data_IF_341227286596
#
_entry.id   IF_341227286596
#
_cell.length_a   1.000
_cell.length_b   1.000
_cell.length_c   1.000
_cell.angle_alpha   90.00
_cell.angle_beta   90.00
_cell.angle_gamma   90.00
#
_symmetry.space_group_name_H-M   'P 1'
#
loop_
_entity.id
_entity.type
_entity.pdbx_description
1 polymer ?
#
# COMPACT_ATOMS: atom_id res chain seq x y z
N UNK A 1 54.30 -9.80 -44.93
CA UNK A 1 52.92 -9.53 -45.66
C UNK A 1 51.94 -8.94 -44.58
N UNK A 2 51.82 -7.37 -44.68
CA UNK A 2 50.84 -6.36 -43.60
C UNK A 2 49.69 -7.08 -43.91
N UNK A 3 48.71 -7.19 -43.04
CA UNK A 3 47.32 -7.35 -42.83
C UNK A 3 46.95 -5.92 -42.41
N UNK A 4 46.38 -4.61 -43.19
CA UNK A 4 45.67 -3.53 -42.63
C UNK A 4 44.43 -3.52 -42.28
N UNK A 5 44.04 -3.31 -41.11
CA UNK A 5 42.96 -2.73 -40.57
C UNK A 5 42.07 -2.04 -41.01
N UNK A 6 40.97 -2.68 -41.58
CA UNK A 6 40.42 -0.97 -41.71
C UNK A 6 39.28 -0.94 -40.83
N UNK A 7 39.71 0.21 -40.22
CA UNK A 7 38.46 0.76 -39.52
C UNK A 7 37.38 1.74 -40.24
N UNK A 8 36.12 0.87 -39.69
CA UNK A 8 34.96 1.67 -40.21
C UNK A 8 34.59 2.53 -39.54
N UNK A 9 33.95 3.93 -39.89
CA UNK A 9 33.96 5.08 -39.23
C UNK A 9 32.62 4.98 -39.50
N UNK A 10 31.41 5.09 -38.97
CA UNK A 10 29.96 5.30 -38.88
C UNK A 10 29.95 6.72 -38.70
N UNK A 11 29.84 7.61 -39.53
CA UNK A 11 29.67 8.97 -39.58
C UNK A 11 27.75 9.32 -38.75
N UNK A 12 27.60 9.66 -37.85
CA UNK A 12 25.97 9.45 -37.34
C UNK A 12 25.92 11.12 -37.60
N UNK A 13 24.80 11.12 -39.06
CA UNK A 13 24.19 12.08 -39.57
C UNK A 13 23.26 12.67 -38.36
N UNK A 14 23.31 13.50 -37.85
CA UNK A 14 22.22 14.12 -36.81
C UNK A 14 21.47 14.89 -37.63
N UNK A 15 20.15 14.66 -37.61
CA UNK A 15 18.76 15.05 -38.04
C UNK A 15 18.07 16.02 -36.89
N UNK A 16 19.02 17.35 -37.38
CA UNK A 16 18.23 18.08 -36.21
C UNK A 16 16.83 18.51 -36.92
N UNK A 17 15.48 18.17 -36.05
CA UNK A 17 14.30 18.41 -36.49
C UNK A 17 13.76 19.83 -35.47
N UNK A 18 14.16 20.44 -36.73
CA UNK A 18 13.61 22.08 -36.42
C UNK A 18 12.15 22.12 -36.39
N UNK A 19 11.49 21.63 -34.97
CA UNK A 19 9.90 21.91 -34.20
C UNK A 19 10.21 23.35 -34.21
N UNK A 20 8.96 23.25 -35.25
CA UNK A 20 8.71 24.93 -35.34
C UNK A 20 7.66 24.87 -34.35
N UNK A 21 7.75 25.89 -33.62
CA UNK A 21 7.29 26.30 -32.54
C UNK A 21 5.80 27.08 -32.97
N UNK A 22 4.51 26.60 -33.27
CA UNK A 22 3.67 27.50 -33.88
C UNK A 22 3.11 28.37 -32.23
N UNK A 23 3.88 29.27 -32.32
CA UNK A 23 2.82 30.02 -31.24
C UNK A 23 1.65 30.91 -31.83
N UNK A 24 0.67 30.15 -31.40
CA UNK A 24 -0.70 30.54 -31.17
C UNK A 24 -1.52 29.82 -31.22
N UNK A 25 -2.13 28.97 -30.35
CA UNK A 25 -3.16 28.17 -29.73
C UNK A 25 -3.57 29.23 -28.41
N UNK A 26 -4.42 30.37 -28.71
CA UNK A 26 -5.55 30.49 -28.17
C UNK A 26 -6.46 29.96 -27.67
N UNK A 27 -6.26 29.29 -26.70
CA UNK A 27 -7.58 28.92 -26.37
C UNK A 27 -8.95 29.51 -26.33
N UNK A 28 -9.88 29.50 -27.44
CA UNK A 28 -11.08 29.93 -27.82
C UNK A 28 -12.04 29.59 -26.76
N UNK A 29 -12.16 30.88 -26.22
CA UNK A 29 -13.03 30.89 -24.54
C UNK A 29 -14.54 29.88 -25.09
N UNK A 30 -14.76 29.29 -24.22
CA UNK A 30 -15.88 28.29 -24.61
C UNK A 30 -16.85 29.14 -24.16
N UNK A 31 -18.05 28.89 -24.99
CA UNK A 31 -19.05 30.35 -25.28
C UNK A 31 -20.16 29.06 -24.84
N UNK A 32 -20.89 29.46 -24.25
CA UNK A 32 -21.98 28.49 -23.64
C UNK A 32 -23.74 29.57 -23.83
N UNK A 33 -24.56 28.54 -23.40
CA UNK A 33 -25.61 29.62 -23.85
C UNK A 33 -26.24 29.64 -22.36
N UNK A 34 -27.13 30.82 -22.02
CA UNK A 34 -28.03 31.13 -20.45
C UNK A 34 -29.22 30.25 -20.70
N UNK A 35 -29.70 29.32 -19.88
CA UNK A 35 -31.20 29.24 -19.57
C UNK A 35 -31.58 30.17 -18.47
N UNK A 36 -32.78 31.41 -18.54
CA UNK A 36 -33.65 31.57 -17.60
C UNK A 36 -34.56 30.86 -17.71
N UNK A 37 -34.60 30.15 -16.07
CA UNK A 37 -36.11 29.31 -15.54
C UNK A 37 -37.27 30.11 -14.76
N UNK A 38 -36.81 31.71 -15.38
CA UNK A 38 -37.90 32.21 -14.63
C UNK A 38 -37.65 33.09 -13.15
N UNK A 39 -38.40 33.51 -12.48
CA UNK A 39 -38.61 33.87 -11.41
C UNK A 39 -38.99 33.43 -9.92
N UNK A 40 -38.05 33.20 -8.95
CA UNK A 40 -38.27 32.94 -7.30
C UNK A 40 -38.40 33.67 -6.24
N UNK A 41 -38.88 33.55 -5.39
CA UNK A 41 -39.80 34.82 -5.05
C UNK A 41 -39.41 33.93 -3.22
N UNK A 42 -38.81 34.71 -2.28
CA UNK A 42 -39.14 34.23 -0.71
C UNK A 42 -38.87 35.35 0.01
N UNK A 43 -39.54 35.52 1.00
CA UNK A 43 -39.71 36.74 1.83
C UNK A 43 -40.10 37.64 0.78
N UNK A 44 -39.59 38.65 0.92
CA UNK A 44 -39.69 40.01 0.14
C UNK A 44 -38.80 39.92 -0.81
N UNK A 45 -37.91 38.79 -1.46
CA UNK A 45 -36.67 39.31 -2.19
C UNK A 45 -37.26 38.25 -3.38
N UNK A 46 -37.33 38.82 -4.57
CA UNK A 46 -37.39 38.00 -6.14
C UNK A 46 -35.72 38.08 -7.09
N UNK A 47 -35.76 37.17 -7.32
CA UNK A 47 -34.81 36.55 -8.13
C UNK A 47 -34.57 36.05 -9.05
N UNK A 48 -33.91 36.19 -9.93
CA UNK A 48 -33.76 34.93 -11.29
C UNK A 48 -33.28 33.25 -11.29
N UNK A 49 -33.86 32.72 -11.67
CA UNK A 49 -33.54 30.95 -11.73
C UNK A 49 -32.67 30.83 -12.92
N UNK A 50 -31.41 30.46 -13.07
CA UNK A 50 -30.62 30.19 -14.10
C UNK A 50 -30.04 29.04 -14.29
N UNK A 51 -29.67 28.27 -15.14
CA UNK A 51 -28.67 26.96 -15.59
C UNK A 51 -27.65 27.54 -16.54
N UNK A 52 -26.59 27.11 -16.55
CA UNK A 52 -25.60 27.65 -17.45
C UNK A 52 -24.78 25.78 -17.64
N UNK A 53 -24.73 25.78 -19.17
CA UNK A 53 -24.32 24.17 -19.33
C UNK A 53 -24.86 22.96 -18.64
N UNK A 54 -26.25 23.35 -18.31
CA UNK A 54 -27.36 22.23 -17.74
C UNK A 54 -27.42 22.29 -16.07
N UNK A 55 -26.66 23.20 -15.89
CA UNK A 55 -26.13 23.34 -14.13
C UNK A 55 -26.64 24.66 -13.59
N UNK A 56 -27.19 24.32 -12.74
CA UNK A 56 -27.60 25.76 -11.85
C UNK A 56 -26.68 26.67 -11.88
N UNK A 57 -26.73 28.01 -11.97
CA UNK A 57 -26.10 29.24 -12.27
C UNK A 57 -27.01 30.32 -11.25
N UNK A 58 -26.31 31.08 -10.56
CA UNK A 58 -26.38 32.26 -9.28
C UNK A 58 -26.27 33.40 -10.24
N UNK A 59 -26.96 34.24 -9.91
CA UNK A 59 -26.27 35.76 -10.30
C UNK A 59 -25.62 36.02 -9.06
N UNK A 60 -24.61 37.33 -9.57
CA UNK A 60 -23.94 37.72 -8.58
C UNK A 60 -24.09 39.17 -8.83
N UNK A 61 -24.91 40.16 -10.00
CA UNK A 61 -24.93 41.39 -9.72
C UNK A 61 -26.86 42.19 -9.73
N UNK A 62 -27.40 41.85 -8.69
CA UNK A 62 -28.85 42.06 -8.53
C UNK A 62 -29.24 43.60 -9.17
N UNK A 63 -28.34 44.57 -8.89
CA UNK A 63 -28.74 45.65 -9.79
C UNK A 63 -29.05 45.82 -10.98
N UNK A 64 -28.49 44.97 -12.04
CA UNK A 64 -28.26 44.49 -12.98
C UNK A 64 -29.52 43.76 -13.82
N UNK A 65 -29.60 44.03 -15.32
CA UNK A 65 -30.37 43.45 -15.43
C UNK A 65 -30.65 41.43 -16.02
N UNK A 66 -31.37 40.80 -16.17
CA UNK A 66 -31.58 39.54 -15.70
C UNK A 66 -31.44 39.21 -17.54
N UNK A 67 -30.36 37.99 -17.85
CA UNK A 67 -29.89 37.78 -19.27
C UNK A 67 -31.37 36.53 -19.49
N UNK A 68 -31.94 37.15 -20.99
CA UNK A 68 -33.01 36.04 -21.46
C UNK A 68 -32.48 34.75 -21.98
N UNK A 69 -33.05 33.46 -22.14
CA UNK A 69 -32.65 32.13 -22.49
C UNK A 69 -32.25 32.95 -24.18
N UNK A 70 -30.96 32.06 -24.21
CA UNK A 70 -30.62 31.60 -25.29
C UNK A 70 -29.41 32.69 -25.66
N UNK A 71 -29.15 33.51 -24.28
CA UNK A 71 -28.17 34.42 -24.40
C UNK A 71 -26.83 34.17 -24.12
N UNK A 72 -25.65 34.49 -25.48
CA UNK A 72 -24.81 33.71 -25.23
C UNK A 72 -23.43 34.20 -24.14
N UNK A 73 -22.51 33.78 -23.33
CA UNK A 73 -21.90 33.73 -22.50
C UNK A 73 -20.60 32.98 -22.69
N UNK A 74 -18.99 33.87 -22.57
CA UNK A 74 -18.37 33.42 -22.22
C UNK A 74 -18.11 32.71 -21.15
N UNK A 75 -17.35 31.64 -20.84
CA UNK A 75 -16.74 31.02 -19.66
C UNK A 75 -15.71 31.01 -18.69
N UNK A 76 -15.28 31.08 -18.11
CA UNK A 76 -13.90 31.42 -17.20
C UNK A 76 -14.17 31.13 -15.61
N UNK A 77 -12.93 31.12 -14.94
CA UNK A 77 -12.66 30.43 -14.16
C UNK A 77 -12.90 32.12 -13.31
N UNK A 78 -13.80 32.18 -11.90
CA UNK A 78 -13.70 33.23 -11.49
C UNK A 78 -13.11 32.76 -10.09
N UNK A 79 -11.67 33.28 -9.46
CA UNK A 79 -10.85 32.88 -8.28
C UNK A 79 -11.00 33.67 -7.24
N UNK A 80 -12.01 33.47 -6.54
CA UNK A 80 -12.65 34.11 -5.50
C UNK A 80 -13.51 33.53 -4.19
N UNK A 81 -12.51 33.54 -3.13
CA UNK A 81 -12.11 31.85 -2.33
C UNK A 81 -13.97 32.62 -1.59
N UNK A 82 -14.64 33.86 -1.74
CA UNK A 82 -15.96 33.45 -1.15
C UNK A 82 -16.90 33.46 -1.91
N UNK A 83 -16.67 33.63 -3.11
CA UNK A 83 -17.57 32.77 -4.39
C UNK A 83 -17.94 31.65 -4.27
N UNK A 84 -16.32 31.07 -4.13
CA UNK A 84 -16.62 29.76 -4.14
C UNK A 84 -16.57 28.97 -2.99
N UNK A 85 -17.08 29.84 -1.91
CA UNK A 85 -17.52 29.14 -0.22
C UNK A 85 -19.20 29.27 -0.10
N UNK A 86 -19.05 30.33 -1.40
CA UNK A 86 -20.89 30.91 -1.39
C UNK A 86 -21.44 29.51 -2.02
N UNK A 87 -20.55 28.91 -3.40
CA UNK A 87 -21.42 27.92 -4.19
C UNK A 87 -21.26 26.70 -3.49
N UNK A 88 -20.14 26.10 -2.72
CA UNK A 88 -19.77 25.08 -1.98
C UNK A 88 -21.35 24.46 -0.86
N UNK A 89 -21.87 25.94 -0.06
CA UNK A 89 -22.22 25.40 1.03
C UNK A 89 -23.88 26.04 0.58
N UNK A 90 -23.84 26.53 -0.70
CA UNK A 90 -25.12 27.50 -0.80
C UNK A 90 -26.07 26.01 -1.89
N UNK A 91 -27.04 26.21 -2.06
CA UNK A 91 -27.84 25.60 -2.76
C UNK A 91 -27.74 24.53 -3.60
N UNK A 92 -27.88 22.91 -3.91
CA UNK A 92 -27.15 22.87 -4.91
C UNK A 92 -25.70 22.40 -4.74
N UNK A 93 -24.93 23.32 -3.51
CA UNK A 93 -23.37 23.15 -3.56
C UNK A 93 -23.11 21.68 -2.91
N UNK A 94 -21.79 21.24 -2.30
CA UNK A 94 -21.48 19.78 -2.41
C UNK A 94 -21.96 19.91 -0.66
N UNK A 95 -21.59 20.72 0.38
CA UNK A 95 -22.23 20.75 1.60
C UNK A 95 -23.16 21.95 2.01
N UNK A 96 -24.14 21.54 1.12
CA UNK A 96 -25.42 22.09 1.25
C UNK A 96 -25.95 22.60 3.15
N UNK A 97 -25.83 24.45 2.90
CA UNK A 97 -26.10 24.46 4.13
C UNK A 97 -27.31 23.76 5.27
N UNK A 98 -27.16 23.22 6.55
CA UNK A 98 -28.91 22.61 6.81
C UNK A 98 -29.52 23.97 7.39
N UNK A 99 -29.00 25.18 7.52
CA UNK A 99 -29.87 26.31 7.49
C UNK A 99 -30.73 26.73 7.01
N UNK A 100 -30.91 26.33 5.36
CA UNK A 100 -32.27 26.30 4.44
C UNK A 100 -32.83 25.42 4.90
N UNK A 101 -32.84 24.69 5.63
CA UNK A 101 -34.24 23.30 6.65
C UNK A 101 -35.09 22.79 4.62
N UNK A 102 -34.34 22.64 4.02
CA UNK A 102 -34.78 21.73 2.65
C UNK A 102 -35.35 23.02 2.14
N UNK A 103 -35.53 24.10 2.35
CA UNK A 103 -36.42 24.79 1.17
C UNK A 103 -35.77 25.81 0.80
N UNK A 104 -36.08 25.15 -1.06
CA UNK A 104 -35.34 25.64 -2.34
C UNK A 104 -35.36 26.82 -2.75
N UNK A 105 -36.59 27.66 -2.65
CA UNK A 105 -36.49 28.98 -2.87
C UNK A 105 -35.87 29.73 -1.95
N UNK A 106 -35.99 29.38 -0.32
CA UNK A 106 -35.08 29.99 0.48
C UNK A 106 -33.47 29.69 0.31
N UNK A 107 -32.81 28.26 -0.42
CA UNK A 107 -31.81 28.01 -0.65
C UNK A 107 -31.12 28.98 -1.63
N UNK A 108 -31.75 29.30 -2.55
CA UNK A 108 -31.99 29.51 -4.06
C UNK A 108 -31.41 31.23 -4.09
N UNK A 109 -32.91 32.06 -3.26
CA UNK A 109 -32.43 33.31 -3.36
C UNK A 109 -31.61 33.69 -2.13
N UNK A 110 -31.30 33.09 -0.96
CA UNK A 110 -30.32 33.20 0.02
C UNK A 110 -28.85 33.07 -0.35
N UNK A 111 -29.28 32.00 -1.71
CA UNK A 111 -27.15 31.90 -2.16
C UNK A 111 -26.83 32.43 -3.45
N UNK A 112 -27.39 33.34 -4.17
CA UNK A 112 -27.29 34.57 -5.14
C UNK A 112 -27.08 35.56 -4.39
N UNK A 113 -27.98 36.00 -3.89
CA UNK A 113 -28.05 37.64 -2.27
C UNK A 113 -26.48 37.58 -1.49
N UNK A 114 -26.12 36.03 -1.18
CA UNK A 114 -24.83 35.83 -0.24
C UNK A 114 -23.50 36.14 -1.58
N UNK A 115 -24.02 35.48 -3.12
CA UNK A 115 -22.72 36.20 -3.65
C UNK A 115 -22.71 37.66 -3.97
N UNK A 116 -24.33 38.24 -4.55
CA UNK A 116 -23.76 39.85 -4.98
C UNK A 116 -23.14 40.22 -3.18
N UNK A 117 -23.79 40.35 -2.24
CA UNK A 117 -22.95 41.02 -0.98
C UNK A 117 -21.58 40.92 -1.23
N UNK A 118 -20.98 39.25 -1.47
CA UNK A 118 -19.30 39.37 -1.33
C UNK A 118 -18.64 40.12 -2.45
N UNK A 119 -20.01 39.67 -3.88
CA UNK A 119 -18.97 40.79 -5.35
C UNK A 119 -19.60 42.31 -5.36
N UNK A 120 -20.55 42.61 -4.61
CA UNK A 120 -21.06 44.06 -4.85
C UNK A 120 -21.12 44.55 -4.01
N UNK A 121 -21.07 44.21 -2.07
CA UNK A 121 -21.72 44.93 -1.14
C UNK A 121 -22.88 44.70 -0.73
N UNK A 122 -24.07 44.47 -1.29
CA UNK A 122 -25.37 44.05 -1.01
C UNK A 122 -25.34 43.46 0.19
N UNK A 123 -26.68 44.11 0.87
CA UNK A 123 -26.92 43.89 2.41
C UNK A 123 -28.44 43.15 2.53
N UNK A 124 -28.99 42.28 1.67
CA UNK A 124 -30.19 42.22 1.95
C UNK A 124 -30.43 41.13 3.22
N UNK A 125 -31.67 41.29 4.23
CA UNK A 125 -31.88 40.96 5.38
C UNK A 125 -31.87 39.37 4.82
N UNK A 126 -32.75 38.93 3.93
CA UNK A 126 -32.38 37.46 3.54
C UNK A 126 -31.78 36.25 3.62
N UNK A 127 -30.49 36.82 3.48
CA UNK A 127 -29.26 36.27 3.10
C UNK A 127 -28.14 36.26 4.36
N UNK A 128 -28.68 36.66 5.35
CA UNK A 128 -28.43 37.76 6.55
C UNK A 128 -27.14 36.58 7.28
N UNK A 129 -28.02 35.28 7.77
CA UNK A 129 -27.80 34.47 8.24
C UNK A 129 -26.98 33.32 7.55
N UNK A 130 -27.07 33.26 6.40
CA UNK A 130 -25.87 31.73 5.27
C UNK A 130 -24.59 32.77 5.98
N UNK A 131 -25.13 34.42 4.89
CA UNK A 131 -23.41 35.28 4.81
C UNK A 131 -23.29 35.40 6.20
N UNK A 132 -23.49 35.22 7.44
CA UNK A 132 -22.79 35.03 9.09
C UNK A 132 -22.33 33.56 8.81
N UNK A 133 -23.09 32.66 8.55
CA UNK A 133 -22.87 31.15 8.24
C UNK A 133 -21.00 31.10 7.82
N UNK A 134 -21.48 31.86 6.67
CA UNK A 134 -20.16 31.18 5.33
C UNK A 134 -18.93 32.27 6.09
N UNK A 135 -19.15 33.37 6.71
CA UNK A 135 -18.00 34.01 7.44
C UNK A 135 -17.11 33.42 8.25
N UNK A 136 -17.85 32.48 8.99
CA UNK A 136 -17.29 31.28 9.82
C UNK A 136 -17.27 30.09 8.92
N UNK A 137 -17.13 30.21 8.44
CA UNK A 137 -17.32 28.50 7.78
C UNK A 137 -15.63 28.10 6.85
N UNK A 138 -15.39 26.88 6.91
CA UNK A 138 -13.63 27.23 5.96
C UNK A 138 -13.86 27.20 5.11
N UNK A 139 -13.12 27.53 4.57
CA UNK A 139 -13.09 27.71 2.96
C UNK A 139 -12.50 26.42 2.10
N UNK A 140 -13.64 25.60 1.47
CA UNK A 140 -12.96 23.96 1.01
C UNK A 140 -11.82 24.11 0.44
N UNK A 141 -10.81 23.14 0.86
CA UNK A 141 -10.03 22.80 0.65
C UNK A 141 -9.66 22.56 -0.84
N UNK A 142 -9.24 22.63 -1.43
CA UNK A 142 -9.10 21.83 -2.93
C UNK A 142 -8.35 20.82 -3.54
N UNK A 143 -8.55 20.19 -2.54
CA UNK A 143 -7.73 19.15 -2.38
C UNK A 143 -7.69 18.15 -1.25
N UNK A 144 -7.67 16.96 -1.34
CA UNK A 144 -7.46 15.92 -0.40
C UNK A 144 -6.26 15.20 0.02
N UNK A 145 -5.28 15.46 1.31
CA UNK A 145 -4.25 15.05 1.37
C UNK A 145 -4.49 14.01 2.58
N UNK A 146 -3.43 13.18 2.63
CA UNK A 146 -2.90 12.31 3.55
C UNK A 146 -2.53 13.39 4.70
N UNK A 147 -3.29 12.67 6.37
CA UNK A 147 -3.15 13.68 7.38
C UNK A 147 -0.87 12.93 8.01
N UNK A 148 -0.94 11.86 7.33
CA UNK A 148 0.64 11.37 7.71
C UNK A 148 0.79 10.61 6.12
N UNK A 149 2.15 11.26 5.69
CA UNK A 149 2.29 10.60 4.31
C UNK A 149 3.28 9.69 4.13
N UNK A 150 4.39 9.53 5.75
CA UNK A 150 5.06 8.71 5.39
C UNK A 150 5.17 7.72 6.68
N UNK A 151 4.63 6.94 5.90
CA UNK A 151 4.23 5.55 7.14
C UNK A 151 5.19 4.59 7.62
N UNK A 152 5.61 4.05 8.74
CA UNK A 152 6.07 3.17 9.25
C UNK A 152 5.38 2.20 10.00
N UNK A 153 5.87 0.75 9.20
CA UNK A 153 4.96 -0.55 9.38
C UNK A 153 5.87 -1.19 10.58
N UNK A 154 5.09 -1.62 11.52
CA UNK A 154 5.65 -2.71 12.77
C UNK A 154 5.10 -4.19 12.17
N UNK A 155 5.79 -5.16 13.11
CA UNK A 155 5.27 -6.52 13.34
C UNK A 155 4.14 -6.68 13.96
N UNK A 156 3.19 -6.97 13.61
CA UNK A 156 1.71 -7.39 14.11
C UNK A 156 1.02 -8.61 13.70
N UNK A 157 0.95 -9.60 14.78
CA UNK A 157 -0.01 -10.85 14.60
C UNK A 157 0.67 -11.40 13.01
N UNK A 158 1.78 -11.53 12.63
CA UNK A 158 2.51 -12.46 11.96
C UNK A 158 2.60 -11.35 10.28
N UNK A 159 2.10 -10.05 10.20
CA UNK A 159 2.14 -8.91 9.40
C UNK A 159 3.11 -8.06 9.31
N UNK A 160 3.07 -7.10 8.84
CA UNK A 160 3.34 -5.92 9.02
C UNK A 160 2.30 -4.88 8.87
N UNK A 161 2.23 -3.87 9.59
CA UNK A 161 0.93 -3.16 9.93
C UNK A 161 1.90 -1.39 10.21
N UNK A 162 0.51 -0.66 8.98
CA UNK A 162 1.38 1.02 9.65
C UNK A 162 0.36 1.61 10.65
N UNK A 163 1.18 2.30 11.05
CA UNK A 163 0.01 3.51 11.55
C UNK A 163 -1.12 3.83 10.96
N UNK A 164 -2.04 4.68 11.23
CA UNK A 164 -2.89 4.56 10.12
C UNK A 164 -2.92 6.19 10.28
N UNK A 165 -3.39 6.82 8.81
CA UNK A 165 -3.64 7.98 7.84
C UNK A 165 -5.33 7.77 7.90
N UNK A 166 -5.19 9.46 7.97
CA UNK A 166 -6.56 10.35 7.31
C UNK A 166 -6.60 10.86 6.81
N UNK A 167 -7.78 10.72 5.53
CA UNK A 167 -7.83 11.39 4.28
C UNK A 167 -8.52 12.32 4.73
N UNK A 168 -7.99 13.51 4.56
CA UNK A 168 -8.43 15.10 4.90
C UNK A 168 -8.42 16.53 3.89
N UNK A 169 -9.96 16.72 3.90
CA UNK A 169 -9.86 17.46 2.63
C UNK A 169 -11.53 17.89 2.00
N UNK A 170 -11.74 18.34 0.72
CA UNK A 170 -13.18 18.56 0.52
C UNK A 170 -13.96 17.36 0.32
N UNK A 171 -15.27 17.42 0.50
CA UNK A 171 -15.92 16.02 -0.04
C UNK A 171 -15.97 15.90 -1.17
N UNK A 172 -16.24 14.90 -1.52
CA UNK A 172 -16.62 14.38 -3.22
C UNK A 172 -15.46 14.43 -3.68
N UNK A 173 -14.33 14.94 -3.32
CA UNK A 173 -13.02 14.87 -3.94
C UNK A 173 -12.84 13.31 -3.96
N UNK A 174 -11.90 12.91 -5.05
CA UNK A 174 -11.49 11.14 -4.20
C UNK A 174 -9.93 11.11 -4.49
N UNK A 175 -9.16 10.22 -3.83
CA UNK A 175 -7.33 10.47 -4.40
C UNK A 175 -7.58 8.79 -5.18
N UNK A 176 -7.07 9.05 -6.42
CA UNK A 176 -7.22 6.85 -6.80
C UNK A 176 -5.51 7.02 -7.28
N UNK A 177 -4.89 5.90 -6.68
CA UNK A 177 -3.56 5.62 -7.01
C UNK A 177 -3.56 3.64 -6.71
N UNK A 178 -2.40 3.61 -7.51
CA UNK A 178 -2.02 2.04 -7.35
C UNK A 178 -1.07 1.40 -6.28
N UNK A 179 -1.23 0.38 -5.52
CA UNK A 179 -0.38 -0.28 -4.32
C UNK A 179 -0.04 -1.31 -5.17
N UNK A 180 1.11 -1.74 -4.41
CA UNK A 180 1.71 -3.41 -4.71
C UNK A 180 0.97 -4.58 -4.33
N UNK A 181 1.13 -5.64 -5.69
CA UNK A 181 -0.14 -6.49 -5.35
C UNK A 181 0.20 -7.48 -4.13
N UNK A 182 1.35 -7.34 -3.64
CA UNK A 182 1.36 -8.13 -1.78
C UNK A 182 0.71 -6.96 -0.79
N UNK A 183 0.56 -5.96 -1.15
CA UNK A 183 0.70 -5.00 -0.20
C UNK A 183 -1.22 -4.76 -0.13
N UNK A 184 -2.14 -4.65 1.47
CA UNK A 184 -3.32 -4.63 1.23
C UNK A 184 -3.81 -3.31 1.94
N UNK A 185 -4.15 -2.35 1.63
CA UNK A 185 -4.88 -0.89 2.44
C UNK A 185 -6.23 -1.64 3.07
N UNK A 186 -6.41 -0.91 4.40
CA UNK A 186 -7.83 -1.09 5.02
C UNK A 186 -7.77 0.03 5.72
N UNK A 187 -9.70 0.09 4.95
CA UNK A 187 -10.21 1.70 5.44
C UNK A 187 -11.28 0.82 6.85
N UNK A 188 -10.53 1.44 7.73
CA UNK A 188 -11.47 1.41 9.24
C UNK A 188 -12.27 2.11 9.42
N UNK A 189 -12.48 3.24 8.89
CA UNK A 189 -13.85 4.12 9.19
C UNK A 189 -14.98 3.13 7.94
N UNK A 190 -14.51 2.96 6.77
CA UNK A 190 -15.17 2.48 5.47
C UNK A 190 -15.29 0.77 5.57
N UNK A 191 -15.12 0.29 6.66
CA UNK A 191 -14.96 -1.66 6.69
C UNK A 191 -14.72 -2.46 5.12
N UNK A 192 -13.81 -1.82 4.92
CA UNK A 192 -13.54 -2.46 3.40
C UNK A 192 -11.91 -2.95 3.19
N UNK A 193 -11.56 -3.80 2.66
CA UNK A 193 -9.63 -3.65 2.32
C UNK A 193 -9.82 -4.03 1.27
N UNK A 194 -8.62 -3.56 -0.16
CA UNK A 194 -7.96 -4.22 -0.99
C UNK A 194 -6.27 -4.87 -1.08
N UNK A 195 -6.00 -5.92 -1.45
CA UNK A 195 -4.65 -5.98 -2.01
C UNK A 195 -4.50 -5.90 -3.34
N UNK A 196 -3.42 -4.81 -3.71
CA UNK A 196 -2.86 -5.04 -4.80
C UNK A 196 -3.70 -4.20 -5.97
N UNK A 197 -3.04 -3.27 -6.79
CA UNK A 197 -3.82 -2.66 -7.83
C UNK A 197 -4.43 -1.13 -7.47
N UNK A 198 -5.14 -1.10 -7.85
CA UNK A 198 -5.50 0.63 -8.17
C UNK A 198 -6.72 0.75 -7.01
N UNK A 199 -6.61 1.79 -5.88
CA UNK A 199 -7.64 1.89 -4.86
C UNK A 199 -8.63 3.02 -4.99
N UNK A 200 -8.82 3.41 -4.31
CA UNK A 200 -9.97 4.92 -4.52
C UNK A 200 -10.23 4.98 -2.97
N UNK A 201 -9.73 6.19 -2.54
CA UNK A 201 -9.73 7.01 -1.24
C UNK A 201 -10.40 8.16 -1.05
N UNK A 202 -11.54 8.18 -0.40
CA UNK A 202 -12.12 9.86 -0.14
C UNK A 202 -12.08 10.75 1.42
N UNK A 203 -12.80 11.16 1.75
CA UNK A 203 -12.72 12.89 2.01
C UNK A 203 -12.93 11.58 3.82
N UNK A 204 -12.58 11.73 4.87
CA UNK A 204 -12.72 10.77 6.23
C UNK A 204 -12.59 9.35 6.36
N UNK A 205 -11.98 9.00 4.90
CA UNK A 205 -11.44 7.58 5.10
C UNK A 205 -10.11 7.51 6.22
N UNK A 206 -10.03 6.19 7.09
CA UNK A 206 -9.36 6.44 8.26
C UNK A 206 -8.37 4.83 7.67
N UNK A 207 -7.25 4.94 7.08
CA UNK A 207 -6.47 3.67 6.61
C UNK A 207 -5.27 3.60 6.82
N UNK A 208 -5.05 2.32 7.38
CA UNK A 208 -3.73 1.94 7.28
C UNK A 208 -3.18 0.96 6.56
N UNK A 209 -2.12 0.27 6.31
CA UNK A 209 -1.74 -0.89 5.13
C UNK A 209 -1.21 -1.99 5.58
N UNK A 210 -1.02 -2.81 4.89
CA UNK A 210 -0.25 -4.09 5.70
C UNK A 210 0.30 -5.14 4.69
N UNK A 211 1.56 -5.53 4.72
CA UNK A 211 2.49 -6.47 4.00
C UNK A 211 2.93 -8.06 4.66
N UNK A 212 3.32 -8.52 4.09
CA UNK A 212 3.92 -9.74 4.32
C UNK A 212 4.96 -9.50 4.93
N UNK A 213 5.57 -10.02 6.13
CA UNK A 213 6.44 -9.95 6.85
C UNK A 213 7.91 -10.15 5.67
N UNK A 214 7.98 -10.58 4.59
CA UNK A 214 8.96 -10.94 4.15
C UNK A 214 9.18 -9.65 3.07
N UNK A 215 8.15 -8.72 2.82
CA UNK A 215 8.46 -7.47 2.03
C UNK A 215 9.51 -6.57 2.89
N UNK A 216 10.00 -6.07 2.01
CA UNK A 216 11.78 -4.95 2.91
C UNK A 216 11.63 -3.85 1.66
N UNK A 217 12.24 -3.03 2.64
CA UNK A 217 12.34 -1.68 1.79
C UNK A 217 10.87 -0.49 1.63
N UNK A 218 11.02 0.51 1.36
CA UNK A 218 10.20 1.84 1.04
C UNK A 218 9.82 1.40 0.15
N UNK A 219 8.30 1.71 -0.49
CA UNK A 219 7.59 2.10 -1.18
C UNK A 219 6.89 3.07 -1.36
N UNK A 220 6.77 3.91 -2.78
CA UNK A 220 6.01 4.89 -2.59
C UNK A 220 5.03 5.63 -3.54
N UNK A 221 4.22 5.97 -3.30
CA UNK A 221 3.47 6.25 -4.92
C UNK A 221 3.75 7.03 -5.88
N UNK A 222 3.63 7.09 -7.15
CA UNK A 222 3.53 8.09 -8.23
C UNK A 222 2.80 9.35 -7.48
N UNK A 223 3.15 10.74 -7.93
CA UNK A 223 2.19 11.57 -7.44
C UNK A 223 0.65 11.14 -7.86
N UNK A 224 0.44 11.48 -6.57
CA UNK A 224 -1.80 11.41 -6.76
C UNK A 224 -2.70 12.63 -6.89
N UNK A 225 -2.87 12.67 -8.29
CA UNK A 225 -3.46 13.73 -8.36
C UNK A 225 -5.13 13.54 -7.96
N UNK A 226 -5.60 14.33 -7.40
CA UNK A 226 -7.21 14.86 -6.81
C UNK A 226 -7.99 14.57 -8.09
N UNK A 227 -9.11 14.19 -7.83
CA UNK A 227 -10.30 13.14 -8.81
C UNK A 227 -10.10 15.24 -9.60
N UNK A 228 -11.01 15.65 -9.06
CA UNK A 228 -11.11 17.12 -9.57
C UNK A 228 -10.80 18.12 -8.37
N UNK A 229 -10.86 19.32 -8.98
CA UNK A 229 -10.70 20.53 -8.35
C UNK A 229 -11.62 21.19 -8.18
N UNK A 230 -12.65 21.59 -7.19
CA UNK A 230 -13.63 22.74 -7.09
C UNK A 230 -13.10 24.03 -7.32
N UNK A 231 -14.12 24.82 -8.49
CA UNK A 231 -13.83 26.34 -8.49
C UNK A 231 -15.19 26.69 -8.90
N UNK A 232 -15.20 28.13 -8.94
CA UNK A 232 -16.49 28.95 -9.38
C UNK A 232 -16.16 29.28 -11.37
N UNK A 233 -17.11 28.61 -11.89
CA UNK A 233 -17.19 29.35 -13.25
C UNK A 233 -18.26 30.34 -13.38
N UNK A 234 -17.72 31.83 -13.85
CA UNK A 234 -18.11 32.49 -14.12
C UNK A 234 -18.63 32.36 -15.70
N UNK A 235 -19.77 32.42 -16.17
CA UNK A 235 -20.43 32.72 -17.10
C UNK A 235 -20.72 34.25 -17.75
N UNK A 236 -20.00 35.32 -18.09
CA UNK A 236 -20.21 36.27 -18.60
C UNK A 236 -20.39 36.51 -20.08
N UNK A 237 -21.76 37.49 -19.93
CA UNK A 237 -22.30 38.15 -21.10
C UNK A 237 -21.38 39.30 -22.12
N UNK A 238 -21.24 39.41 -23.07
CA UNK A 238 -20.64 40.71 -24.11
C UNK A 238 -21.21 41.74 -23.38
N UNK A 239 -22.81 41.63 -23.24
CA UNK A 239 -23.21 42.97 -22.64
C UNK A 239 -22.92 43.10 -21.54
N UNK A 240 -22.73 44.14 -20.75
CA UNK A 240 -21.94 44.41 -19.51
C UNK A 240 -23.43 44.95 -18.70
N UNK A 241 -24.48 45.45 -19.18
CA UNK A 241 -25.43 45.62 -18.37
C UNK A 241 -26.28 44.28 -18.18
N UNK A 242 -26.02 43.18 -17.99
CA UNK A 242 -26.61 42.03 -17.74
C UNK A 242 -26.05 41.34 -16.67
N UNK A 243 -26.32 40.77 -16.00
CA UNK A 243 -26.17 39.88 -14.25
C UNK A 243 -25.08 38.76 -15.01
N UNK A 244 -23.84 39.24 -14.14
CA UNK A 244 -22.84 37.81 -14.47
C UNK A 244 -23.55 36.55 -13.78
N UNK A 245 -23.53 35.57 -13.93
CA UNK A 245 -23.68 34.35 -13.27
C UNK A 245 -22.82 33.69 -13.20
N UNK A 246 -22.78 32.71 -11.80
CA UNK A 246 -21.63 31.75 -11.85
C UNK A 246 -22.22 30.25 -11.13
N UNK A 247 -21.46 29.29 -11.26
CA UNK A 247 -22.02 28.46 -11.30
C UNK A 247 -20.73 27.46 -10.79
N UNK A 248 -21.06 26.42 -9.73
CA UNK A 248 -19.80 25.42 -9.38
C UNK A 248 -18.92 24.53 -10.32
N UNK A 249 -18.03 24.16 -10.79
CA UNK A 249 -17.33 23.73 -11.75
C UNK A 249 -16.35 22.65 -11.19
N UNK A 250 -15.92 21.82 -12.04
CA UNK A 250 -15.12 20.79 -11.42
C UNK A 250 -14.04 21.06 -12.66
N UNK A 251 -13.01 21.34 -12.48
CA UNK A 251 -11.58 21.06 -13.27
C UNK A 251 -10.37 20.32 -13.20
N UNK A 252 -9.69 20.01 -13.72
CA UNK A 252 -8.95 18.96 -13.98
C UNK A 252 -8.01 19.33 -13.08
N UNK A 253 -7.40 18.83 -11.93
CA UNK A 253 -6.82 18.67 -10.56
C UNK A 253 -4.76 19.04 -10.93
N UNK A 254 -5.12 20.40 -10.45
CA UNK A 254 -3.81 20.93 -10.48
C UNK A 254 -2.73 20.79 -9.01
N UNK A 255 -3.69 19.68 -8.10
CA UNK A 255 -2.92 19.96 -6.68
C UNK A 255 -2.79 18.03 -6.34
N UNK A 256 -1.69 17.98 -6.45
CA UNK A 256 -1.29 16.12 -5.68
C UNK A 256 -0.89 15.99 -4.74
N UNK A 257 -0.85 14.77 -4.07
CA UNK A 257 -0.58 13.97 -2.81
C UNK A 257 0.72 13.03 -3.28
N UNK A 258 1.20 12.18 -2.14
CA UNK A 258 1.99 11.20 -1.94
C UNK A 258 1.79 10.65 -1.05
N UNK A 259 1.71 9.26 -1.41
CA UNK A 259 1.91 8.35 0.17
C UNK A 259 2.82 7.26 0.10
N UNK A 260 4.22 7.36 1.05
CA UNK A 260 4.60 6.05 1.02
C UNK A 260 4.72 5.22 2.17
N UNK A 261 5.10 4.02 2.31
CA UNK A 261 5.24 3.30 3.60
C UNK A 261 6.91 2.53 3.48
N UNK A 262 7.47 2.58 4.67
CA UNK A 262 8.86 1.82 4.84
C UNK A 262 8.74 0.62 5.88
N UNK A 263 8.98 -0.23 5.00
CA UNK A 263 8.54 -1.65 5.31
C UNK A 263 10.01 -2.18 6.29
N UNK A 264 9.62 -3.10 7.25
CA UNK A 264 10.70 -3.46 8.21
C UNK A 264 11.71 -4.42 7.52
N UNK A 265 13.13 -4.35 7.19
CA UNK A 265 13.64 -5.13 6.58
C UNK A 265 14.20 -6.96 7.24
N UNK A 266 13.11 -7.57 7.46
CA UNK A 266 13.54 -8.59 7.80
C UNK A 266 13.96 -9.71 7.09
N UNK A 267 14.57 -10.93 7.21
CA UNK A 267 14.80 -12.11 6.29
C UNK A 267 14.45 -13.46 7.03
N UNK A 268 14.69 -14.54 6.74
CA UNK A 268 14.11 -15.28 7.20
C UNK A 268 15.46 -16.66 7.73
N UNK A 269 15.24 -17.60 8.66
CA UNK A 269 16.29 -18.87 8.23
C UNK A 269 15.27 -20.17 7.84
N UNK A 270 15.49 -21.27 6.99
CA UNK A 270 15.23 -22.37 6.44
C UNK A 270 16.57 -23.49 6.53
N UNK A 271 16.42 -24.01 7.88
CA UNK A 271 16.85 -25.14 7.69
C UNK A 271 16.76 -26.28 7.49
N UNK A 272 17.47 -27.56 6.80
CA UNK A 272 17.17 -28.54 6.49
C UNK A 272 18.75 -29.41 7.44
N UNK A 273 17.99 -29.98 7.75
CA UNK A 273 18.70 -30.78 8.98
C UNK A 273 18.96 -32.36 8.15
N UNK A 274 19.88 -33.31 8.54
CA UNK A 274 20.33 -34.84 7.82
C UNK A 274 21.01 -35.43 8.79
N UNK A 275 20.64 -36.80 8.51
CA UNK A 275 21.75 -37.53 8.63
C UNK A 275 23.02 -37.65 8.29
N UNK A 276 24.19 -37.25 8.86
CA UNK A 276 25.66 -37.62 8.32
C UNK A 276 26.15 -38.39 7.16
N UNK A 277 25.11 -39.60 7.15
CA UNK A 277 25.80 -40.79 6.57
C UNK A 277 24.81 -41.06 5.57
N UNK A 278 23.42 -41.14 6.00
CA UNK A 278 22.39 -41.70 5.04
C UNK A 278 22.11 -39.98 4.01
N UNK A 279 22.11 -39.03 4.71
CA UNK A 279 21.32 -38.00 4.10
C UNK A 279 19.57 -37.78 4.30
N UNK A 280 18.82 -38.76 4.92
CA UNK A 280 18.08 -38.80 5.21
C UNK A 280 17.62 -37.71 5.78
N UNK A 281 16.44 -37.17 5.65
CA UNK A 281 15.83 -35.90 6.78
C UNK A 281 15.33 -35.90 8.10
N UNK A 282 16.30 -35.36 9.13
CA UNK A 282 16.01 -35.81 10.98
C UNK A 282 14.44 -34.20 10.91
N UNK A 283 13.47 -35.60 11.46
CA UNK A 283 12.64 -34.90 11.89
C UNK A 283 12.32 -34.81 13.45
N UNK A 284 11.83 -33.18 13.90
CA UNK A 284 11.39 -33.21 15.84
C UNK A 284 12.93 -32.77 16.25
N UNK A 285 13.91 -32.07 15.66
CA UNK A 285 15.38 -31.09 16.30
C UNK A 285 14.81 -29.73 16.16
N UNK A 286 15.54 -29.43 17.09
CA UNK A 286 14.91 -28.35 17.56
C UNK A 286 16.01 -27.57 18.03
N UNK A 287 16.13 -25.86 17.38
CA UNK A 287 17.07 -25.04 17.32
C UNK A 287 16.12 -23.66 18.03
N UNK A 288 17.67 -23.15 18.78
CA UNK A 288 17.27 -21.77 19.49
C UNK A 288 17.95 -21.15 18.50
N UNK A 289 17.45 -19.58 18.66
CA UNK A 289 17.86 -18.62 17.71
C UNK A 289 18.22 -17.65 18.20
N UNK A 290 19.08 -16.81 18.89
CA UNK A 290 19.78 -15.62 19.61
C UNK A 290 20.12 -14.45 18.42
N UNK A 291 19.91 -13.59 18.12
CA UNK A 291 20.48 -12.46 18.07
C UNK A 291 21.90 -12.20 18.42
N UNK A 292 22.08 -11.36 17.92
CA UNK A 292 23.89 -10.74 18.54
C UNK A 292 24.00 -10.19 19.69
N UNK A 293 22.60 -9.90 20.93
CA UNK A 293 22.94 -9.38 21.74
C UNK A 293 22.86 -10.13 23.34
N UNK A 294 22.61 -11.90 22.29
CA UNK A 294 22.60 -13.31 23.02
C UNK A 294 20.54 -13.33 23.34
N UNK A 295 19.98 -12.77 22.78
CA UNK A 295 17.98 -12.57 23.15
C UNK A 295 17.73 -13.60 22.20
N UNK A 296 17.30 -14.69 22.95
CA UNK A 296 16.22 -15.65 22.16
C UNK A 296 14.94 -14.88 21.14
N UNK A 297 15.15 -15.14 19.99
CA UNK A 297 14.50 -14.65 19.24
C UNK A 297 13.11 -15.54 18.63
N UNK A 298 13.69 -16.68 19.03
CA UNK A 298 12.45 -17.35 18.62
C UNK A 298 13.11 -19.34 18.54
N UNK A 299 12.78 -19.89 17.98
CA UNK A 299 13.15 -21.47 17.57
C UNK A 299 12.57 -22.16 16.40
N UNK A 300 13.36 -22.63 15.82
CA UNK A 300 12.88 -23.73 14.29
C UNK A 300 12.74 -24.47 14.87
N UNK A 301 11.64 -25.72 14.52
CA UNK A 301 11.56 -27.32 14.59
C UNK A 301 11.33 -27.90 13.16
N UNK A 302 12.18 -28.78 12.87
CA UNK A 302 11.87 -29.75 11.68
C UNK A 302 10.56 -30.42 11.65
N UNK A 303 10.46 -30.59 10.16
CA UNK A 303 9.42 -31.63 10.17
C UNK A 303 9.51 -33.23 9.69
N UNK A 304 8.64 -34.17 9.46
CA UNK A 304 9.03 -35.18 8.60
C UNK A 304 10.79 -35.17 7.67
N UNK A 305 10.73 -34.27 6.87
CA UNK A 305 12.06 -34.44 5.98
C UNK A 305 13.12 -33.07 6.51
N UNK A 306 12.91 -33.04 7.46
CA UNK A 306 14.39 -32.15 7.95
C UNK A 306 13.85 -30.81 7.84
N UNK A 307 13.00 -30.53 7.32
CA UNK A 307 12.62 -28.86 6.92
C UNK A 307 12.78 -28.13 8.26
N UNK A 308 13.11 -26.42 8.46
CA UNK A 308 12.40 -26.21 9.24
C UNK A 308 12.97 -24.62 9.22
N UNK A 309 11.35 -23.80 9.53
CA UNK A 309 11.73 -22.31 9.24
C UNK A 309 11.83 -21.03 10.37
N UNK A 310 11.80 -19.82 10.65
CA UNK A 310 11.74 -19.13 11.31
C UNK A 310 11.94 -17.42 10.12
N UNK A 311 10.91 -17.13 10.60
CA UNK A 311 10.48 -15.93 9.70
C UNK A 311 10.57 -14.20 10.66
N UNK A 312 10.74 -13.39 9.74
CA UNK A 312 10.57 -12.08 10.26
C UNK A 312 11.79 -11.67 11.45
N UNK A 313 13.14 -11.92 10.87
CA UNK A 313 14.25 -11.97 11.74
C UNK A 313 15.01 -10.60 11.13
N UNK A 314 15.35 -9.37 11.58
CA UNK A 314 15.39 -8.14 11.44
C UNK A 314 16.95 -8.98 10.53
N UNK A 315 17.75 -7.77 10.16
CA UNK A 315 19.18 -7.90 9.53
C UNK A 315 19.87 -7.93 10.53
N UNK A 316 20.70 -8.67 10.55
CA UNK A 316 22.42 -9.17 11.18
C UNK A 316 22.35 -10.53 11.38
N UNK A 317 23.84 -10.28 12.89
CA UNK A 317 24.00 -11.97 12.97
C UNK A 317 23.49 -12.79 13.71
N UNK A 318 23.44 -13.62 13.75
CA UNK A 318 22.32 -14.59 14.84
C UNK A 318 23.30 -15.88 14.90
N UNK A 319 22.93 -16.51 16.41
CA UNK A 319 23.48 -18.07 16.74
C UNK A 319 22.45 -18.90 16.59
N UNK A 320 22.54 -19.60 15.89
CA UNK A 320 21.38 -21.31 16.37
C UNK A 320 22.45 -22.04 16.93
N UNK A 321 21.50 -22.46 18.21
CA UNK A 321 22.18 -23.79 19.35
C UNK A 321 21.05 -24.75 18.93
N UNK A 322 21.66 -26.15 18.15
CA UNK A 322 20.63 -27.00 18.66
C UNK A 322 19.93 -27.77 20.04
N UNK A 323 18.79 -27.32 20.53
CA UNK A 323 18.29 -27.56 21.88
C UNK A 323 18.36 -28.90 21.96
N UNK A 324 17.56 -29.69 20.90
CA UNK A 324 17.60 -30.96 21.37
C UNK A 324 17.42 -31.93 19.82
N UNK A 325 17.09 -33.01 19.62
CA UNK A 325 17.03 -33.91 18.15
C UNK A 325 16.27 -34.90 19.17
N UNK A 326 15.83 -35.67 18.41
CA UNK A 326 15.18 -36.92 18.46
C UNK A 326 16.17 -37.98 19.17
N UNK A 327 15.30 -39.08 19.63
CA UNK A 327 16.20 -40.38 20.37
C UNK A 327 17.56 -40.94 19.42
N UNK A 328 17.70 -41.08 17.97
CA UNK A 328 17.94 -41.74 17.58
C UNK A 328 19.59 -40.89 17.10
N UNK A 329 19.20 -39.66 17.51
CA UNK A 329 20.72 -38.82 16.94
C UNK A 329 21.93 -38.54 18.05
N UNK A 330 22.70 -37.58 17.62
CA UNK A 330 24.00 -37.08 18.74
C UNK A 330 23.37 -35.80 18.44
N UNK A 331 23.06 -35.10 19.64
CA UNK A 331 22.77 -33.48 19.41
C UNK A 331 24.53 -32.81 19.30
N UNK A 332 24.13 -31.65 18.18
CA UNK A 332 25.50 -31.26 18.26
C UNK A 332 25.61 -30.55 19.04
N UNK A 333 27.16 -29.88 19.74
CA UNK A 333 27.35 -28.97 20.75
C UNK A 333 27.88 -27.87 20.58
N UNK A 334 28.20 -27.58 19.57
CA UNK A 334 28.33 -26.14 18.36
C UNK A 334 27.46 -25.77 17.68
N UNK A 335 27.57 -24.36 17.95
CA UNK A 335 26.80 -23.37 17.97
C UNK A 335 26.91 -23.17 16.34
N UNK A 336 25.97 -22.61 15.52
CA UNK A 336 25.89 -21.97 14.61
C UNK A 336 26.00 -20.81 14.01
N UNK A 337 26.71 -20.08 13.31
CA UNK A 337 26.81 -18.54 13.68
C UNK A 337 26.43 -18.18 11.94
N UNK A 338 25.18 -17.73 11.50
CA UNK A 338 24.82 -16.93 9.99
C UNK A 338 24.59 -15.75 10.25
N UNK A 339 24.45 -14.89 9.13
CA UNK A 339 23.46 -13.29 9.13
C UNK A 339 22.60 -13.77 8.20
N UNK A 340 21.35 -13.02 8.64
CA UNK A 340 20.09 -12.46 8.04
C UNK A 340 20.70 -11.27 7.05
N UNK A 341 20.26 -11.93 6.01
CA UNK A 341 19.96 -10.43 5.31
C UNK A 341 18.32 -9.85 4.42
N UNK A 342 18.25 -8.89 4.80
CA UNK A 342 16.87 -8.56 4.23
C UNK A 342 16.21 -8.92 3.46
N UNK A 343 15.18 -9.72 3.22
CA UNK A 343 13.84 -9.72 1.88
C UNK A 343 14.72 -11.42 1.77
N UNK A 344 15.79 -11.81 2.46
CA UNK A 344 16.13 -13.10 1.96
C UNK A 344 16.05 -13.98 2.56
N UNK A 345 15.88 -15.56 2.24
CA UNK A 345 15.72 -16.81 2.90
C UNK A 345 17.11 -17.32 3.16
N UNK A 346 18.11 -17.74 4.74
CA UNK A 346 19.36 -18.25 4.78
C UNK A 346 19.20 -19.20 4.84
N UNK A 347 19.66 -20.14 3.82
CA UNK A 347 19.50 -21.67 4.15
C UNK A 347 20.06 -22.42 5.02
N UNK A 348 20.53 -23.60 5.52
CA UNK A 348 21.47 -23.85 6.20
C UNK A 348 21.37 -25.36 6.39
N UNK A 349 22.05 -25.83 6.21
CA UNK A 349 22.07 -27.71 5.40
C UNK A 349 23.17 -27.76 6.76
N UNK A 350 22.27 -28.88 7.78
CA UNK A 350 22.68 -29.16 9.00
C UNK A 350 23.25 -30.57 9.03
N UNK A 351 24.00 -31.33 9.98
CA UNK A 351 24.28 -33.02 10.27
C UNK A 351 24.44 -33.03 11.42
N UNK A 352 23.38 -33.94 11.74
CA UNK A 352 23.60 -34.87 13.05
C UNK A 352 23.98 -36.81 12.60
N UNK A 353 25.06 -37.62 13.70
CA UNK A 353 25.11 -38.20 13.72
C UNK A 353 24.75 -39.14 14.41
N UNK A 354 24.18 -40.71 14.07
CA UNK A 354 23.16 -41.59 14.10
C UNK A 354 23.79 -42.16 15.33
N UNK A 355 23.42 -42.36 16.41
CA UNK A 355 24.04 -42.95 17.93
C UNK A 355 23.93 -44.19 17.37
N UNK A 356 25.11 -44.66 17.50
CA UNK A 356 26.08 -46.17 17.35
C UNK A 356 25.63 -46.53 18.53
N UNK A 357 26.13 -48.08 19.17
CA UNK A 357 25.81 -49.06 19.85
C UNK A 357 26.49 -50.24 19.80
N UNK A 358 26.71 -51.02 20.48
CA UNK A 358 27.97 -52.21 20.60
C UNK A 358 26.91 -53.42 20.50
N UNK A 359 27.40 -54.18 19.25
CA UNK A 359 27.07 -55.60 19.48
C UNK A 359 27.70 -56.75 19.79
N UNK A 360 27.72 -57.90 20.91
CA UNK A 360 28.18 -58.83 20.92
C UNK A 360 27.46 -60.35 20.90
N UNK A 361 28.10 -60.79 20.20
CA UNK A 361 27.47 -62.27 20.20
C UNK A 361 28.16 -63.41 20.82
N UNK A 362 27.10 -64.37 21.12
CA UNK A 362 28.22 -65.82 21.33
C UNK A 362 27.30 -66.85 20.89
N UNK A 363 27.98 -67.64 20.18
CA UNK A 363 27.89 -68.32 19.61
C UNK A 363 28.22 -69.89 19.89
N UNK A 364 27.31 -70.41 20.94
CA UNK A 364 27.21 -71.81 21.65
C UNK A 364 26.83 -73.34 20.62
N UNK A 365 26.84 -73.75 20.79
CA UNK A 365 26.50 -75.47 20.95
C UNK A 365 24.70 -75.77 21.44
N UNK A 366 24.04 -76.34 20.74
CA UNK A 366 23.07 -76.39 21.06
C UNK A 366 22.12 -76.83 22.18
N UNK A 367 22.95 -78.64 22.66
CA UNK A 367 22.94 -78.76 23.21
C UNK A 367 23.71 -78.98 24.61
N UNK A 368 24.89 -78.11 24.77
CA UNK A 368 26.04 -77.85 25.63
C UNK A 368 26.37 -76.63 25.72
N UNK A 369 25.56 -75.30 26.60
CA UNK A 369 25.84 -73.63 25.92
C UNK A 369 26.97 -73.47 26.76
N UNK A 370 27.83 -74.69 27.48
CA UNK A 370 28.83 -74.07 27.70
C UNK A 370 30.04 -74.22 26.63
N UNK A 371 29.81 -75.25 25.24
CA UNK A 371 30.75 -75.27 24.23
C UNK A 371 30.53 -74.13 23.34
N UNK A 372 31.96 -73.11 23.19
CA UNK A 372 31.71 -72.14 22.33
C UNK A 372 31.96 -72.41 21.00
N UNK A 373 31.48 -72.52 19.89
CA UNK A 373 32.02 -72.42 18.49
C UNK A 373 32.51 -71.21 18.19
N UNK A 374 33.79 -71.55 17.61
CA UNK A 374 34.86 -70.65 17.03
C UNK A 374 34.47 -71.20 15.35
N UNK A 375 35.07 -69.78 14.51
CA UNK A 375 34.77 -69.78 13.19
C UNK A 375 33.66 -69.76 12.68
N UNK A 376 32.64 -69.39 13.01
CA UNK A 376 31.51 -69.13 12.70
C UNK A 376 31.34 -67.77 12.14
N UNK A 377 30.99 -67.53 10.77
CA UNK A 377 31.23 -65.90 10.35
C UNK A 377 29.59 -65.80 10.14
N UNK A 378 29.70 -64.46 10.52
CA UNK A 378 28.10 -63.69 10.33
C UNK A 378 28.47 -62.34 9.42
N UNK A 379 27.91 -61.79 8.96
CA UNK A 379 27.52 -60.61 8.09
C UNK A 379 26.10 -59.54 8.92
N UNK A 380 26.73 -58.67 9.38
CA UNK A 380 25.90 -57.55 10.25
C UNK A 380 25.29 -56.57 8.83
N UNK A 381 24.22 -56.96 8.51
CA UNK A 381 23.58 -55.99 8.08
C UNK A 381 22.44 -55.23 8.37
N UNK A 382 22.97 -53.88 7.64
CA UNK A 382 21.84 -52.77 8.09
C UNK A 382 20.81 -52.52 7.52
N UNK A 383 19.57 -52.60 7.84
CA UNK A 383 18.34 -52.19 7.52
C UNK A 383 18.23 -50.98 7.38
N UNK A 384 18.86 -49.86 7.58
CA UNK A 384 19.12 -48.34 7.27
C UNK A 384 19.70 -47.74 6.33
N UNK A 385 20.62 -48.80 6.04
CA UNK A 385 22.22 -48.26 4.96
C UNK A 385 21.90 -49.42 3.96
N UNK A 386 21.10 -50.33 3.98
CA UNK A 386 20.18 -51.49 3.17
C UNK A 386 21.80 -51.88 2.81
N UNK A 387 22.62 -52.39 3.39
CA UNK A 387 24.10 -53.02 2.92
C UNK A 387 24.63 -54.08 4.38
N UNK A 388 25.27 -54.75 4.12
CA UNK A 388 26.33 -55.57 4.67
C UNK A 388 27.45 -54.54 5.55
N UNK A 389 26.89 -54.34 6.31
CA UNK A 389 28.43 -52.56 7.29
C UNK A 389 29.14 -53.88 8.07
N UNK A 390 29.49 -55.28 7.95
CA UNK A 390 31.16 -55.42 8.22
C UNK A 390 30.99 -57.73 8.41
N UNK A 391 31.66 -57.66 8.36
CA UNK A 391 31.82 -59.42 8.58
C UNK A 391 32.28 -60.06 9.80
N UNK A 392 32.10 -60.85 10.77
CA UNK A 392 32.66 -60.93 11.90
C UNK A 392 32.60 -62.50 12.20
N UNK A 393 33.70 -63.37 12.69
CA UNK A 393 34.16 -64.71 12.76
C UNK A 393 34.31 -65.10 14.25
N UNK A 394 33.68 -65.96 14.69
CA UNK A 394 33.33 -65.94 16.04
C UNK A 394 34.79 -66.64 16.44
N UNK A 395 35.67 -66.78 17.54
CA UNK A 395 36.66 -67.31 18.28
C UNK A 395 36.16 -68.43 19.80
N UNK A 396 36.96 -69.30 19.36
CA UNK A 396 37.49 -70.37 20.49
C UNK A 396 37.85 -69.56 21.49
N UNK A 397 37.81 -68.76 21.96
CA UNK A 397 38.20 -68.00 23.29
C UNK A 397 38.12 -67.16 23.93
N UNK A 398 36.59 -67.13 23.53
CA UNK A 398 35.27 -65.63 24.01
C UNK A 398 35.75 -64.75 24.12
N UNK A 399 36.45 -64.21 23.02
CA UNK A 399 37.13 -62.85 22.73
C UNK A 399 36.09 -62.11 22.14
N UNK A 400 35.30 -61.21 22.78
CA UNK A 400 34.47 -59.62 22.65
C UNK A 400 35.07 -59.22 21.24
N UNK A 401 33.85 -59.52 20.13
CA UNK A 401 33.58 -58.12 19.20
C UNK A 401 33.67 -56.74 19.96
N UNK A 402 34.28 -55.60 19.54
CA UNK A 402 33.37 -54.72 20.28
C UNK A 402 33.26 -54.02 18.79
N UNK A 403 31.93 -53.67 18.42
CA UNK A 403 31.79 -52.88 16.93
C UNK A 403 31.34 -51.67 18.15
#
# INVERSE_FOLDING_TARGET
>A
MKRKIIAKVIMMFGIVLLLTINSSNIAKADTTTIQYDGKITYGSSTVGSFYVDGKRAFCMDHSKLSPSSGTVAETSIYSDSNVVKCLYYGWEGVEVWSGFNGNSNYGIVATTLALDHYVNGSNKTVAKDFIAFLDSAPIPKESLEFTTKDLEAKIQDGKQVTEQTTVMGTTGITLKFDIPNDVTIVCDSGNWSKTGGTVEVSNGDLIHFEAPITKTGTWSSSQIPNSYILNAILAQTSDSGLQRLVRLGKKDPTTYTSISINFISTGAFEIHKTDSETGNGIKDTVYTVKNFSGELVGKIKTDENGYGTLEGLYAGNYTLNEENSNENYIKATSDVNSEITAGETTKLELTNEHKKGNLKIYKVDKDNNRVVLGNVQFDLYSEELQKVIGTYTTDVNCNKFYL
#
